data_IF_084849403912
#
_entry.id   IF_084849403912
#
_cell.length_a   1.000
_cell.length_b   1.000
_cell.length_c   1.000
_cell.angle_alpha   90.00
_cell.angle_beta   90.00
_cell.angle_gamma   90.00
#
_symmetry.space_group_name_H-M   'P 1'
#
loop_
_entity.id
_entity.type
_entity.pdbx_description
1 polymer ?
#
# COMPACT_ATOMS: atom_id res chain seq x y z
N UNK A 1 19.64 8.25 -9.63
CA UNK A 1 18.56 7.42 -10.62
C UNK A 1 17.16 7.72 -10.29
N UNK A 2 16.61 8.39 -11.33
CA UNK A 2 14.94 8.91 -11.09
C UNK A 2 13.97 7.69 -11.11
N UNK A 3 13.01 8.01 -10.76
CA UNK A 3 11.90 6.83 -10.76
C UNK A 3 10.45 7.43 -11.34
N UNK A 4 9.86 7.32 -11.76
CA UNK A 4 8.64 7.50 -11.75
C UNK A 4 7.59 6.77 -10.44
N UNK A 5 6.91 7.96 -9.93
CA UNK A 5 5.72 7.94 -9.04
C UNK A 5 4.39 7.91 -10.05
N UNK A 6 3.48 6.47 -10.15
CA UNK A 6 2.31 6.86 -10.88
C UNK A 6 1.65 6.94 -9.37
N UNK A 7 0.32 7.83 -9.59
CA UNK A 7 -0.72 8.01 -8.27
C UNK A 7 -1.95 7.85 -8.88
N UNK A 8 -2.67 6.82 -8.91
CA UNK A 8 -4.31 5.74 -9.19
C UNK A 8 -5.53 6.46 -8.11
N UNK A 9 -5.99 7.72 -8.94
CA UNK A 9 -6.87 8.05 -7.77
C UNK A 9 -8.28 7.64 -8.38
N UNK A 10 -9.36 7.44 -7.26
CA UNK A 10 -10.54 6.72 -7.85
C UNK A 10 -11.54 6.66 -6.54
N UNK A 11 -12.87 7.00 -7.20
CA UNK A 11 -14.24 6.73 -5.85
C UNK A 11 -13.82 4.98 -6.10
N UNK A 12 -14.25 4.24 -4.27
CA UNK A 12 -14.43 2.69 -4.29
C UNK A 12 -15.59 2.77 -5.27
N UNK A 13 -15.38 1.25 -5.98
CA UNK A 13 -16.20 0.52 -6.75
C UNK A 13 -15.50 1.12 -8.67
N UNK A 14 -14.89 2.02 -8.60
CA UNK A 14 -14.60 2.21 -9.74
C UNK A 14 -13.24 1.58 -10.40
N UNK A 15 -13.03 0.51 -10.14
CA UNK A 15 -11.83 -0.20 -10.65
C UNK A 15 -10.40 -0.16 -10.41
N UNK A 16 -10.18 0.66 -9.32
CA UNK A 16 -8.56 1.38 -9.40
C UNK A 16 -7.94 -0.53 -9.02
N UNK A 17 -8.24 -1.18 -8.19
CA UNK A 17 -7.57 -2.35 -7.91
C UNK A 17 -7.14 -3.31 -9.12
N UNK A 18 -8.29 -3.24 -9.99
CA UNK A 18 -8.28 -3.77 -10.63
C UNK A 18 -7.10 -3.45 -11.84
N UNK A 19 -7.34 -2.27 -12.20
CA UNK A 19 -6.37 -1.50 -13.40
C UNK A 19 -4.86 -1.50 -12.51
N UNK A 20 -4.45 -1.12 -10.81
CA UNK A 20 -3.37 -2.19 -10.38
C UNK A 20 -2.91 -3.34 -10.61
N UNK A 21 -3.60 -4.35 -10.53
CA UNK A 21 -2.99 -5.42 -10.36
C UNK A 21 -2.86 -6.36 -11.84
N UNK A 22 -3.67 -5.44 -12.98
CA UNK A 22 -2.96 -5.97 -14.41
C UNK A 22 -1.85 -5.15 -14.62
N UNK A 23 -1.29 -3.70 -14.20
CA UNK A 23 -0.18 -3.49 -14.44
C UNK A 23 0.50 -3.88 -13.80
N UNK A 24 0.79 -4.72 -12.08
CA UNK A 24 1.46 -5.09 -11.85
C UNK A 24 2.12 -6.55 -12.46
N UNK A 25 0.99 -7.17 -12.80
CA UNK A 25 1.37 -8.65 -14.05
C UNK A 25 2.38 -8.01 -15.09
N UNK A 26 2.12 -7.11 -15.68
CA UNK A 26 2.22 -6.66 -17.36
C UNK A 26 3.65 -5.97 -17.36
N UNK A 27 4.26 -5.55 -16.38
CA UNK A 27 5.47 -5.14 -15.91
C UNK A 27 6.19 -4.83 -14.55
N UNK A 28 7.30 -6.32 -14.34
CA UNK A 28 7.89 -6.26 -13.27
C UNK A 28 8.56 -4.68 -12.94
N UNK A 29 8.74 -3.85 -13.62
CA UNK A 29 9.44 -2.68 -13.17
C UNK A 29 8.80 -1.93 -12.30
N UNK A 30 6.90 -2.63 -12.50
CA UNK A 30 6.78 -1.13 -11.57
C UNK A 30 6.40 -2.20 -10.04
N UNK A 31 6.53 -1.18 -8.89
CA UNK A 31 6.04 -2.07 -7.84
C UNK A 31 4.71 -1.14 -6.81
N UNK A 32 4.01 -1.95 -6.72
CA UNK A 32 3.18 -1.45 -5.25
C UNK A 32 3.32 -0.46 -4.29
N UNK A 33 3.09 0.12 -4.11
CA UNK A 33 2.93 1.04 -2.19
C UNK A 33 2.38 0.54 -1.67
N UNK A 34 2.95 -1.27 -0.78
CA UNK A 34 2.06 -1.17 -0.15
C UNK A 34 1.63 -0.51 1.91
N UNK A 35 0.50 0.00 2.29
CA UNK A 35 0.19 0.54 2.90
C UNK A 35 0.64 0.35 4.64
N UNK A 36 0.40 0.71 5.75
CA UNK A 36 0.71 0.54 6.96
C UNK A 36 -1.05 0.73 7.23
N UNK A 37 -1.48 -0.33 8.67
CA UNK A 37 -2.77 -0.30 9.11
C UNK A 37 -2.67 -1.18 10.86
N UNK A 38 -3.35 -0.68 11.53
CA UNK A 38 -3.46 -0.88 12.52
C UNK A 38 -4.08 -1.78 13.06
N UNK A 39 -5.22 -2.14 12.00
CA UNK A 39 -6.13 -3.03 11.83
C UNK A 39 -5.43 -4.63 12.05
N UNK A 40 -6.40 -5.11 12.97
CA UNK A 40 -5.73 -6.98 12.52
C UNK A 40 -6.00 -7.70 11.38
N UNK A 41 -4.86 -8.33 10.54
CA UNK A 41 -4.98 -9.21 9.36
C UNK A 41 -6.35 -9.68 9.29
N UNK A 42 -7.26 -10.04 8.42
CA UNK A 42 -8.05 -10.53 8.22
C UNK A 42 -7.45 -12.33 7.70
N UNK A 43 -8.43 -13.36 7.58
CA UNK A 43 -8.20 -14.82 7.22
C UNK A 43 -7.61 -14.43 5.65
N UNK A 44 -6.26 -14.84 5.62
CA UNK A 44 -5.78 -14.69 4.31
C UNK A 44 -5.07 -13.60 3.99
N UNK A 45 -5.17 -13.04 4.43
CA UNK A 45 -3.93 -11.90 4.22
C UNK A 45 -2.88 -11.84 4.86
N UNK A 46 -1.81 -11.14 4.31
CA UNK A 46 -0.44 -11.58 4.60
C UNK A 46 0.41 -10.24 4.95
N UNK A 47 1.00 -10.01 5.99
CA UNK A 47 1.95 -8.90 5.91
C UNK A 47 3.02 -8.17 4.77
N UNK A 48 3.08 -7.27 4.34
CA UNK A 48 3.56 -6.89 3.38
C UNK A 48 2.90 -7.20 1.65
N UNK A 49 1.56 -8.07 2.03
CA UNK A 49 1.06 -8.20 0.64
C UNK A 49 -0.15 -6.84 0.09
N UNK A 50 -1.02 -6.86 1.26
CA UNK A 50 -2.48 -6.33 1.45
C UNK A 50 -2.22 -5.04 2.25
N UNK A 51 -1.11 -4.86 3.43
CA UNK A 51 -0.77 -4.17 4.09
C UNK A 51 0.41 -4.69 5.10
N UNK A 52 1.18 -3.51 5.79
CA UNK A 52 1.65 -3.62 6.44
C UNK A 52 1.09 -4.18 8.04
N UNK A 53 0.79 -4.99 8.33
CA UNK A 53 0.23 -4.66 9.60
C UNK A 53 1.50 -4.27 10.83
N UNK A 54 0.99 -3.37 11.35
CA UNK A 54 1.47 -2.82 12.88
C UNK A 54 0.52 -2.64 13.83
N UNK A 55 1.25 -2.79 15.05
CA UNK A 55 0.53 -1.96 16.28
C UNK A 55 0.42 -0.92 16.34
N UNK A 56 -0.69 -0.07 17.22
CA UNK A 56 -0.87 1.13 16.93
C UNK A 56 0.30 1.85 17.82
N UNK A 57 1.36 1.54 18.79
CA UNK A 57 1.83 2.37 19.44
C UNK A 57 3.10 2.53 18.11
N UNK A 58 3.22 1.29 17.50
CA UNK A 58 4.59 1.41 16.20
C UNK A 58 4.02 2.15 15.12
N UNK A 59 2.96 2.57 15.11
CA UNK A 59 2.17 3.04 13.97
C UNK A 59 2.26 4.55 14.41
N UNK A 60 2.09 4.96 15.77
CA UNK A 60 2.36 6.07 16.29
C UNK A 60 3.52 6.90 15.98
N UNK A 61 4.42 5.91 16.61
CA UNK A 61 6.16 6.54 16.42
C UNK A 61 6.60 6.49 15.22
N UNK A 62 5.76 5.86 14.38
CA UNK A 62 6.03 6.26 12.40
C UNK A 62 6.14 7.64 12.29
N UNK A 63 4.66 7.91 12.43
CA UNK A 63 4.07 9.20 12.53
C UNK A 63 4.85 10.26 12.92
N UNK A 64 5.59 10.30 14.19
CA UNK A 64 6.57 11.23 15.16
C UNK A 64 8.02 11.25 14.11
N UNK A 65 8.43 9.81 13.90
CA UNK A 65 9.22 9.79 13.13
C UNK A 65 9.26 10.04 11.58
N UNK A 66 7.93 10.76 11.26
CA UNK A 66 7.75 11.06 9.56
C UNK A 66 7.69 10.83 8.34
N UNK A 67 7.16 9.40 8.77
CA UNK A 67 8.08 8.15 7.81
C UNK A 67 6.81 7.74 6.69
N UNK A 68 5.56 8.84 6.98
CA UNK A 68 4.42 8.56 6.37
C UNK A 68 4.50 9.74 5.09
N UNK A 69 3.51 9.68 3.53
CA UNK A 69 3.20 10.23 2.94
C UNK A 69 2.24 11.19 2.98
N UNK A 70 1.19 10.12 3.93
CA UNK A 70 -0.54 10.25 3.78
C UNK A 70 -0.93 9.30 5.03
#
# INVERSE_FOLDING_TARGET
MSGNLFIVCAPSGAGKTSLVAELLKTDEKIKLSVSYTTRAPRSGELNGREYHFVSKEKFEAMIAAGEFLE
#
